data_IF_173251232783
#
_entry.id   IF_173251232783
#
_cell.length_a   1.000
_cell.length_b   1.000
_cell.length_c   1.000
_cell.angle_alpha   90.00
_cell.angle_beta   90.00
_cell.angle_gamma   90.00
#
_symmetry.space_group_name_H-M   'P 1'
#
loop_
_entity.id
_entity.type
_entity.pdbx_description
1 polymer ?
#
# COMPACT_ATOMS: atom_id res chain seq x y z
N UNK A 1 2.73 -81.64 7.60
CA UNK A 1 3.48 -80.97 8.54
C UNK A 1 4.50 -79.91 8.04
N UNK A 2 5.86 -80.45 8.46
CA UNK A 2 7.02 -79.61 8.14
C UNK A 2 7.14 -78.75 6.53
N UNK A 3 6.76 -79.97 5.83
CA UNK A 3 6.54 -79.97 4.62
C UNK A 3 5.93 -78.42 4.04
N UNK A 4 4.77 -78.49 4.82
CA UNK A 4 3.52 -77.49 4.66
C UNK A 4 4.47 -76.05 5.18
N UNK A 5 4.99 -76.33 6.53
CA UNK A 5 5.11 -75.11 7.19
C UNK A 5 6.42 -73.99 6.29
N UNK A 6 7.28 -74.97 5.91
CA UNK A 6 8.25 -74.72 4.62
C UNK A 6 7.72 -73.92 3.36
N UNK A 7 6.92 -74.15 2.99
CA UNK A 7 5.97 -73.74 1.76
C UNK A 7 5.56 -72.69 2.61
N UNK A 8 4.50 -71.99 3.66
CA UNK A 8 4.27 -71.47 4.39
C UNK A 8 5.21 -70.06 4.30
N UNK A 9 6.43 -70.45 4.79
CA UNK A 9 7.60 -69.75 5.15
C UNK A 9 8.18 -69.40 3.42
N UNK A 10 8.25 -69.72 2.97
CA UNK A 10 8.29 -69.76 1.66
C UNK A 10 7.56 -68.83 0.65
N UNK A 11 6.31 -68.38 1.49
CA UNK A 11 4.84 -67.60 1.13
C UNK A 11 4.10 -68.62 -0.58
N UNK A 12 4.19 -69.94 -0.54
CA UNK A 12 3.93 -70.65 -1.11
C UNK A 12 2.80 -71.27 -0.79
N UNK A 13 2.36 -71.36 -0.03
CA UNK A 13 1.35 -71.67 0.84
C UNK A 13 1.00 -70.78 1.39
N UNK A 14 -0.47 -70.46 1.93
CA UNK A 14 -1.40 -69.45 3.04
C UNK A 14 -1.51 -70.40 4.27
N UNK A 15 -1.29 -71.34 4.32
CA UNK A 15 -1.78 -72.22 5.56
C UNK A 15 -0.49 -73.25 6.07
N UNK A 16 -0.23 -73.66 7.03
CA UNK A 16 0.67 -74.38 7.80
C UNK A 16 -0.37 -75.51 8.53
N UNK A 17 -0.18 -76.50 8.35
CA UNK A 17 -0.44 -77.89 9.36
C UNK A 17 0.70 -78.46 10.07
N UNK A 18 -0.03 -78.48 11.61
CA UNK A 18 0.79 -79.03 12.36
C UNK A 18 0.95 -80.36 12.37
N UNK A 19 2.36 -80.76 13.00
CA UNK A 19 2.86 -82.25 13.49
C UNK A 19 1.98 -82.74 14.14
N UNK A 20 1.84 -84.04 13.99
CA UNK A 20 0.83 -85.00 14.99
C UNK A 20 2.05 -85.31 16.05
N UNK A 21 1.05 -84.54 17.58
CA UNK A 21 1.63 -85.08 18.68
C UNK A 21 1.00 -86.36 19.61
N UNK A 22 0.35 -87.23 18.84
CA UNK A 22 -0.17 -88.09 19.62
C UNK A 22 0.92 -89.65 19.86
N UNK A 23 2.16 -89.46 19.55
CA UNK A 23 3.23 -90.10 19.83
C UNK A 23 3.73 -89.84 21.23
N UNK A 24 4.23 -91.01 22.03
CA UNK A 24 4.41 -90.67 23.58
C UNK A 24 5.89 -91.00 23.42
N UNK A 25 6.55 -91.34 22.07
CA UNK A 25 8.09 -91.27 22.63
C UNK A 25 9.08 -89.73 21.97
N UNK A 26 9.86 -89.93 21.76
CA UNK A 26 10.83 -88.87 21.53
C UNK A 26 10.31 -88.09 19.61
N UNK A 27 9.82 -88.74 19.13
CA UNK A 27 8.97 -88.25 17.95
C UNK A 27 7.67 -86.97 18.29
N UNK A 28 7.08 -87.78 19.42
CA UNK A 28 5.97 -86.92 20.11
C UNK A 28 6.38 -85.68 21.05
N UNK A 29 7.85 -86.03 21.08
CA UNK A 29 8.22 -84.27 22.11
C UNK A 29 8.69 -83.48 21.11
N UNK A 30 9.54 -84.29 19.91
CA UNK A 30 9.64 -83.71 19.29
C UNK A 30 9.08 -82.47 18.44
N UNK A 31 7.44 -83.45 17.92
CA UNK A 31 6.42 -82.66 17.29
C UNK A 31 6.50 -81.56 17.88
N UNK A 32 5.51 -81.99 19.58
CA UNK A 32 5.58 -80.63 20.11
C UNK A 32 6.45 -79.49 20.13
N UNK A 33 7.51 -79.45 20.19
CA UNK A 33 8.96 -78.38 20.11
C UNK A 33 8.50 -77.35 18.50
N UNK A 34 8.60 -78.51 17.74
CA UNK A 34 8.54 -77.64 16.68
C UNK A 34 7.19 -77.34 16.12
N UNK A 35 5.88 -77.66 16.85
CA UNK A 35 4.85 -77.42 16.78
C UNK A 35 4.61 -75.69 17.31
N UNK A 36 5.15 -75.63 18.52
CA UNK A 36 5.21 -74.62 19.50
C UNK A 36 6.06 -73.43 18.63
N UNK A 37 7.04 -73.54 17.82
CA UNK A 37 8.35 -72.60 16.88
C UNK A 37 7.07 -72.33 15.65
N UNK A 38 6.53 -73.53 15.16
CA UNK A 38 5.66 -72.90 13.78
C UNK A 38 4.72 -72.24 14.46
N UNK A 39 3.64 -72.37 15.28
CA UNK A 39 2.75 -71.26 15.60
C UNK A 39 3.61 -69.95 16.50
N UNK A 40 4.79 -69.86 16.82
CA UNK A 40 5.19 -68.63 17.43
C UNK A 40 5.84 -67.82 16.22
N UNK A 41 6.02 -68.59 15.19
CA UNK A 41 6.83 -68.06 13.85
C UNK A 41 5.31 -67.31 12.85
N UNK A 42 4.44 -68.44 13.25
CA UNK A 42 3.25 -67.89 11.84
C UNK A 42 2.74 -66.77 12.98
N UNK A 43 2.89 -66.33 13.88
CA UNK A 43 2.10 -65.58 15.31
C UNK A 43 3.16 -64.02 15.07
N UNK A 44 4.27 -64.31 14.40
CA UNK A 44 5.35 -63.55 13.84
C UNK A 44 5.19 -62.71 12.87
N UNK A 45 5.26 -63.86 11.72
CA UNK A 45 4.84 -63.28 10.49
C UNK A 45 3.35 -62.38 10.01
N UNK A 46 2.09 -62.69 10.90
CA UNK A 46 1.10 -62.25 10.76
C UNK A 46 0.79 -61.03 11.55
N UNK A 47 1.69 -60.69 12.40
CA UNK A 47 1.93 -59.39 13.13
C UNK A 47 2.63 -58.66 12.00
N UNK A 48 3.92 -58.93 11.74
CA UNK A 48 4.49 -58.35 10.49
C UNK A 48 3.45 -58.03 9.52
N UNK A 49 2.73 -58.89 9.30
CA UNK A 49 2.00 -58.40 7.65
C UNK A 49 0.89 -57.42 8.38
N UNK A 50 0.31 -57.41 9.31
CA UNK A 50 -0.58 -56.40 10.01
C UNK A 50 0.01 -55.12 10.07
N UNK A 51 1.33 -54.61 10.72
CA UNK A 51 1.73 -53.32 10.57
C UNK A 51 2.15 -53.03 9.11
N UNK A 52 2.74 -54.19 7.95
CA UNK A 52 3.16 -53.49 7.10
C UNK A 52 1.65 -52.94 6.24
N UNK A 53 0.21 -53.36 6.51
CA UNK A 53 -1.04 -53.11 5.68
C UNK A 53 -1.40 -51.84 6.39
N UNK A 54 -1.25 -51.63 7.90
CA UNK A 54 -0.68 -50.68 8.67
C UNK A 54 -0.34 -49.58 7.79
N UNK A 55 0.98 -49.68 7.44
CA UNK A 55 1.56 -48.71 6.87
C UNK A 55 1.30 -48.48 5.71
N UNK A 56 0.99 -49.02 4.53
CA UNK A 56 0.24 -49.08 3.15
C UNK A 56 -0.65 -47.78 3.99
N UNK A 57 -1.55 -47.85 4.91
CA UNK A 57 -2.82 -46.91 4.65
C UNK A 57 -2.27 -45.93 5.58
N UNK A 58 -1.65 -45.61 6.45
CA UNK A 58 -0.80 -44.53 7.34
C UNK A 58 -0.20 -43.56 6.36
N UNK A 59 0.48 -44.67 5.33
CA UNK A 59 1.30 -43.38 4.28
C UNK A 59 0.04 -43.07 2.77
N UNK A 60 -1.16 -43.82 2.57
CA UNK A 60 -1.41 -43.43 1.78
C UNK A 60 -2.71 -42.32 2.44
N UNK A 61 -2.75 -42.28 3.81
CA UNK A 61 -3.53 -40.65 4.31
C UNK A 61 -2.18 -39.43 4.27
N UNK A 62 -1.22 -40.11 4.70
CA UNK A 62 -0.08 -38.49 4.18
C UNK A 62 0.54 -38.69 3.08
N UNK A 63 0.06 -39.17 1.79
CA UNK A 63 -0.04 -38.91 0.34
C UNK A 63 -1.70 -38.03 0.31
N UNK A 64 -2.64 -38.09 0.89
CA UNK A 64 -3.93 -36.78 1.06
C UNK A 64 -3.67 -35.67 1.60
N UNK A 65 -2.69 -35.62 2.75
CA UNK A 65 -1.94 -34.51 3.15
C UNK A 65 -2.78 -34.70 4.84
N UNK A 66 -3.53 -35.80 5.22
CA UNK A 66 -3.70 -36.37 6.50
C UNK A 66 -2.08 -36.61 6.97
N UNK A 67 -2.15 -36.03 7.75
CA UNK A 67 -0.58 -36.27 8.94
C UNK A 67 -0.79 -36.33 10.30
N UNK A 68 -2.02 -37.04 10.57
CA UNK A 68 -2.20 -37.31 11.83
C UNK A 68 -2.28 -38.59 12.15
N UNK A 69 -2.18 -39.28 11.03
CA UNK A 69 -2.33 -41.17 11.78
C UNK A 69 -0.82 -41.59 11.95
N UNK A 70 -0.67 -42.38 12.41
CA UNK A 70 0.19 -43.34 12.97
C UNK A 70 0.02 -44.52 13.09
N UNK A 71 1.55 -45.37 13.43
CA UNK A 71 1.20 -47.15 13.30
C UNK A 71 1.38 -47.23 14.56
N UNK A 72 0.19 -47.98 14.96
CA UNK A 72 -0.25 -48.61 16.06
C UNK A 72 0.05 -50.01 16.64
N UNK A 73 0.32 -51.12 15.61
CA UNK A 73 0.75 -52.41 15.51
C UNK A 73 1.86 -52.76 16.11
N UNK A 74 1.70 -53.35 17.20
CA UNK A 74 2.69 -53.70 17.92
C UNK A 74 3.45 -55.01 17.05
N UNK A 75 4.81 -55.18 16.84
CA UNK A 75 5.71 -56.34 15.95
C UNK A 75 6.83 -57.24 17.54
N UNK A 76 7.19 -58.01 17.14
CA UNK A 76 7.96 -58.53 17.58
C UNK A 76 9.85 -58.23 16.87
N UNK A 77 8.72 -58.00 15.63
CA UNK A 77 10.19 -57.98 14.39
C UNK A 77 11.15 -56.54 14.64
N UNK A 78 12.40 -56.71 15.21
CA UNK A 78 13.24 -55.49 15.61
C UNK A 78 12.81 -54.71 14.63
N UNK A 79 13.50 -55.06 13.27
CA UNK A 79 13.28 -53.81 11.96
C UNK A 79 11.96 -52.98 11.82
N UNK A 80 11.32 -54.02 12.13
CA UNK A 80 9.69 -53.78 11.41
C UNK A 80 9.09 -52.22 12.54
N UNK A 81 10.04 -52.61 14.00
CA UNK A 81 9.69 -51.67 14.93
C UNK A 81 10.46 -50.54 14.77
N UNK A 82 11.87 -50.67 14.64
CA UNK A 82 12.62 -49.26 14.06
C UNK A 82 11.67 -48.57 12.52
N UNK A 83 11.11 -49.22 12.10
CA UNK A 83 10.52 -48.87 10.79
C UNK A 83 9.10 -47.57 11.40
N UNK A 84 7.98 -48.51 12.12
CA UNK A 84 6.95 -47.90 12.50
C UNK A 84 7.83 -46.80 13.73
N UNK A 85 8.78 -46.36 14.55
CA UNK A 85 9.46 -45.83 14.88
C UNK A 85 9.35 -44.33 14.08
N UNK A 86 10.37 -44.96 12.92
CA UNK A 86 10.48 -43.82 11.95
C UNK A 86 9.51 -43.04 11.30
N UNK A 87 8.40 -43.67 10.51
CA UNK A 87 7.64 -43.48 10.15
C UNK A 87 6.77 -42.45 11.03
N UNK A 88 5.95 -42.47 12.12
CA UNK A 88 5.52 -41.65 13.35
C UNK A 88 6.45 -40.76 13.45
N UNK A 89 7.38 -40.93 13.50
CA UNK A 89 8.49 -39.62 14.24
C UNK A 89 8.69 -38.48 12.83
N UNK A 90 8.78 -38.99 11.27
CA UNK A 90 8.28 -38.38 10.46
C UNK A 90 7.18 -37.73 10.51
N UNK A 91 6.04 -38.57 10.59
CA UNK A 91 4.37 -37.41 10.97
C UNK A 91 4.63 -36.84 11.57
N UNK A 92 4.99 -36.44 13.05
CA UNK A 92 5.49 -35.71 14.55
C UNK A 92 5.93 -34.74 13.62
N UNK A 93 6.88 -35.39 13.33
CA UNK A 93 7.83 -33.66 12.65
C UNK A 93 6.84 -33.08 11.38
N UNK A 94 6.08 -33.46 10.27
CA UNK A 94 5.62 -32.62 9.34
C UNK A 94 4.45 -32.34 9.98
N UNK A 95 3.82 -33.06 10.63
CA UNK A 95 2.03 -32.07 10.76
C UNK A 95 3.28 -31.19 11.65
N UNK A 96 3.85 -30.89 12.91
CA UNK A 96 4.36 -29.74 13.34
C UNK A 96 4.87 -28.82 12.85
N UNK A 97 5.51 -29.25 11.50
CA UNK A 97 5.86 -27.59 10.79
C UNK A 97 4.87 -27.12 10.38
N UNK A 98 3.74 -28.24 10.15
CA UNK A 98 2.55 -27.10 9.31
C UNK A 98 1.57 -26.35 10.06
N UNK A 99 1.42 -27.27 11.26
CA UNK A 99 0.79 -26.55 12.01
C UNK A 99 1.69 -25.43 12.64
N UNK A 100 2.76 -25.02 12.53
CA UNK A 100 3.81 -24.00 12.54
C UNK A 100 3.76 -22.32 11.73
N UNK A 101 3.18 -22.87 10.91
CA UNK A 101 2.96 -22.46 9.67
C UNK A 101 1.96 -21.87 9.56
N UNK A 102 1.06 -23.02 9.54
CA UNK A 102 -0.71 -22.40 10.05
C UNK A 102 -1.61 -21.47 10.98
N UNK A 103 -0.42 -21.64 12.05
CA UNK A 103 -0.28 -20.92 13.47
C UNK A 103 -0.13 -18.96 12.87
N UNK A 104 0.78 -19.24 12.06
CA UNK A 104 1.19 -17.90 11.48
C UNK A 104 0.42 -16.80 10.52
N UNK A 105 0.05 -18.32 9.50
CA UNK A 105 -0.55 -17.50 8.60
C UNK A 105 -2.03 -16.96 8.97
N UNK A 106 -2.36 -17.92 10.31
CA UNK A 106 -4.10 -17.27 11.02
C UNK A 106 -4.03 -16.07 11.52
N UNK A 107 -2.71 -15.55 12.57
CA UNK A 107 -2.10 -14.13 12.54
C UNK A 107 -2.23 -13.31 11.89
N UNK A 108 -1.95 -13.73 10.52
CA UNK A 108 -1.52 -13.04 8.78
C UNK A 108 -3.23 -12.50 8.81
N UNK A 109 -3.63 -13.71 8.67
CA UNK A 109 -5.60 -13.33 8.96
C UNK A 109 -6.12 -12.76 9.69
N UNK A 110 -5.42 -12.58 10.45
CA UNK A 110 -5.87 -11.29 11.91
C UNK A 110 -5.41 -10.48 11.71
N UNK A 111 -4.70 -9.61 10.85
CA UNK A 111 -3.98 -8.38 10.32
C UNK A 111 -2.60 -8.50 11.37
N UNK A 112 -2.42 -9.29 12.25
CA UNK A 112 -0.97 -9.78 12.88
C UNK A 112 0.26 -10.39 12.04
N UNK A 113 0.61 -9.50 11.31
CA UNK A 113 2.07 -9.47 10.42
C UNK A 113 3.28 -9.63 11.19
N UNK A 114 3.68 -9.54 12.46
CA UNK A 114 4.81 -9.61 13.46
C UNK A 114 5.03 -11.31 13.83
N UNK A 115 4.59 -11.91 13.80
CA UNK A 115 4.49 -13.17 14.01
C UNK A 115 5.48 -13.81 12.96
N UNK A 116 6.00 -14.93 13.20
CA UNK A 116 7.28 -15.91 12.32
C UNK A 116 7.26 -16.98 12.45
N UNK A 117 7.15 -17.85 11.17
CA UNK A 117 7.71 -19.23 11.52
C UNK A 117 9.12 -19.53 11.78
N UNK A 118 8.74 -20.73 12.70
CA UNK A 118 10.36 -20.80 13.61
C UNK A 118 10.77 -21.85 11.91
N UNK A 119 12.01 -21.34 11.51
CA UNK A 119 13.09 -21.92 10.83
C UNK A 119 14.15 -23.03 11.27
N UNK A 120 14.10 -23.31 12.68
CA UNK A 120 15.06 -24.39 13.26
C UNK A 120 14.66 -25.65 12.81
N UNK A 121 16.13 -26.10 12.47
CA UNK A 121 15.67 -27.87 11.57
C UNK A 121 14.86 -28.37 10.82
N UNK A 122 14.44 -27.30 9.80
CA UNK A 122 14.12 -27.22 8.54
C UNK A 122 14.70 -27.16 7.82
N UNK A 123 14.82 -27.92 6.76
CA UNK A 123 15.56 -28.31 5.55
C UNK A 123 15.20 -27.65 4.16
N UNK A 124 15.94 -27.49 2.88
CA UNK A 124 15.21 -27.49 1.27
C UNK A 124 13.57 -26.97 1.56
N UNK A 125 12.79 -27.58 1.32
CA UNK A 125 11.61 -27.08 0.77
C UNK A 125 10.53 -26.89 2.13
N UNK A 126 10.98 -26.93 2.98
CA UNK A 126 9.64 -26.45 4.37
C UNK A 126 10.86 -25.36 4.73
N UNK A 127 11.94 -25.40 4.48
CA UNK A 127 12.73 -23.66 4.96
C UNK A 127 12.40 -23.32 4.13
N UNK A 128 12.00 -23.03 2.98
CA UNK A 128 11.89 -22.16 1.69
C UNK A 128 10.52 -21.58 1.94
N UNK A 129 9.48 -22.72 2.25
CA UNK A 129 8.07 -22.62 2.73
C UNK A 129 8.17 -21.51 3.47
N UNK A 130 8.74 -21.92 5.18
CA UNK A 130 8.88 -21.07 5.79
C UNK A 130 9.74 -19.85 5.75
N UNK A 131 10.20 -19.42 5.24
CA UNK A 131 11.12 -18.20 4.34
C UNK A 131 10.04 -17.12 3.68
N UNK A 132 9.63 -18.03 2.84
CA UNK A 132 8.72 -17.57 2.34
C UNK A 132 7.13 -16.62 3.27
N UNK A 133 6.79 -17.06 4.01
CA UNK A 133 6.00 -16.93 4.64
C UNK A 133 6.43 -16.04 5.88
N UNK A 134 7.53 -16.00 6.12
CA UNK A 134 8.33 -15.05 7.27
C UNK A 134 7.89 -13.48 6.22
N UNK A 135 9.21 -13.82 4.87
CA UNK A 135 9.24 -12.39 3.87
C UNK A 135 7.99 -11.82 3.12
N UNK A 136 6.59 -12.72 3.44
CA UNK A 136 5.44 -12.46 3.27
C UNK A 136 4.67 -11.21 4.30
N UNK A 137 5.55 -11.60 5.58
CA UNK A 137 4.44 -10.51 6.92
C UNK A 137 5.60 -9.14 6.88
N UNK A 138 6.88 -9.73 6.33
CA UNK A 138 7.73 -8.85 6.54
C UNK A 138 7.35 -7.89 5.51
N UNK A 139 7.16 -7.70 4.25
CA UNK A 139 6.87 -7.12 3.11
C UNK A 139 5.23 -6.02 3.54
N UNK A 140 4.26 -7.00 3.97
CA UNK A 140 3.07 -6.28 4.48
C UNK A 140 3.34 -5.31 5.37
N UNK A 141 4.03 -5.71 6.15
CA UNK A 141 4.43 -5.17 7.32
C UNK A 141 5.32 -3.66 6.98
N UNK A 142 6.25 -3.62 6.09
CA UNK A 142 6.60 -2.67 5.67
C UNK A 142 5.90 -1.78 4.56
N UNK A 143 5.08 -2.30 4.03
CA UNK A 143 4.26 -2.09 3.25
C UNK A 143 2.90 -0.73 4.04
N UNK A 144 2.63 -1.73 4.83
CA UNK A 144 1.38 -0.64 6.17
C UNK A 144 2.25 0.48 7.33
N UNK A 145 4.01 0.54 7.39
CA UNK A 145 4.48 1.57 7.86
C UNK A 145 4.49 2.49 7.11
N UNK A 146 5.19 1.96 5.39
CA UNK A 146 4.55 3.17 4.44
C UNK A 146 3.83 3.67 4.19
N UNK A 147 2.43 3.13 4.09
CA UNK A 147 1.27 3.88 4.07
C UNK A 147 0.55 4.64 5.23
N UNK A 148 0.80 4.61 6.42
CA UNK A 148 0.96 4.99 7.77
C UNK A 148 1.97 6.29 7.42
N UNK A 149 3.14 6.26 7.30
CA UNK A 149 4.20 7.48 7.06
C UNK A 149 3.12 8.83 5.94
N UNK A 150 2.93 8.28 4.67
CA UNK A 150 1.98 8.73 3.78
C UNK A 150 0.35 9.38 4.10
N UNK A 151 -0.31 8.80 4.95
CA UNK A 151 -1.39 9.02 5.09
C UNK A 151 -1.05 10.48 6.54
N UNK A 152 -0.19 10.12 7.07
CA UNK A 152 0.60 11.72 7.91
C UNK A 152 0.91 12.66 6.94
N UNK A 153 1.62 12.03 6.31
CA UNK A 153 2.02 13.30 5.14
C UNK A 153 1.02 14.02 4.49
N UNK A 154 -0.13 13.19 3.67
CA UNK A 154 -1.26 13.64 3.20
C UNK A 154 -2.47 14.53 4.61
N UNK A 155 -2.05 14.27 5.76
CA UNK A 155 -2.43 15.14 6.90
C UNK A 155 -1.97 16.16 7.19
N UNK A 156 -0.96 16.24 7.06
CA UNK A 156 0.32 17.47 7.23
C UNK A 156 0.33 18.15 5.96
N UNK A 157 0.06 17.83 5.09
CA UNK A 157 -0.08 18.88 3.67
C UNK A 157 -1.78 19.27 3.49
N UNK A 158 -2.79 18.79 3.81
CA UNK A 158 -3.88 19.24 3.98
C UNK A 158 -3.91 20.20 4.54
N UNK A 159 -3.33 19.88 5.98
CA UNK A 159 -3.64 21.17 6.94
C UNK A 159 -2.83 22.37 6.38
N UNK A 160 -1.73 22.25 6.06
CA UNK A 160 -0.83 22.93 5.11
C UNK A 160 -2.04 23.96 4.09
N UNK A 161 -2.33 23.05 2.79
CA UNK A 161 -3.27 24.09 2.14
C UNK A 161 -4.16 24.52 2.76
N UNK A 162 -5.64 24.02 3.99
CA UNK A 162 -5.92 25.13 4.68
C UNK A 162 -5.68 26.01 5.45
N UNK A 163 -4.66 26.56 5.15
CA UNK A 163 -3.95 27.90 6.27
C UNK A 163 -3.59 28.85 4.97
N UNK A 164 -2.79 28.37 3.52
CA UNK A 164 -3.23 28.47 2.33
C UNK A 164 -4.19 29.28 1.67
N UNK A 165 -5.38 28.68 2.00
CA UNK A 165 -6.56 28.94 1.67
C UNK A 165 -6.94 29.98 2.45
N UNK A 166 -6.66 30.10 3.73
CA UNK A 166 -7.38 31.10 4.31
C UNK A 166 -6.54 32.45 4.42
N UNK A 167 -5.14 32.04 4.25
CA UNK A 167 -4.03 33.77 3.68
C UNK A 167 -4.40 33.97 2.52
N UNK A 168 -5.20 33.34 1.34
CA UNK A 168 -5.60 33.69 0.06
C UNK A 168 -6.60 34.69 0.04
N UNK A 169 -7.92 34.08 1.12
CA UNK A 169 -8.90 34.68 1.09
C UNK A 169 -8.60 36.03 2.30
N UNK A 170 -7.88 36.07 3.06
CA UNK A 170 -7.71 37.67 3.36
C UNK A 170 -6.81 38.26 2.72
N UNK A 171 -5.84 37.83 1.91
CA UNK A 171 -4.99 38.44 0.39
C UNK A 171 -6.12 39.15 -0.51
N UNK A 172 -7.06 38.30 -0.99
CA UNK A 172 -7.91 38.26 -1.76
C UNK A 172 -8.84 39.69 -1.26
N UNK A 173 -9.76 39.63 0.49
CA UNK A 173 -10.12 40.63 0.70
C UNK A 173 -9.43 41.88 0.71
N UNK A 174 -7.94 41.91 1.07
CA UNK A 174 -7.50 42.99 1.21
C UNK A 174 -6.87 43.98 -0.37
N UNK A 175 -7.01 42.81 -1.30
CA UNK A 175 -7.05 43.31 -2.80
C UNK A 175 -8.13 44.10 -3.16
N UNK A 176 -9.27 43.46 -2.67
CA UNK A 176 -10.86 43.84 -3.16
C UNK A 176 -10.88 45.65 -2.41
N UNK A 177 -10.70 46.05 -1.20
CA UNK A 177 -10.24 47.19 -0.71
C UNK A 177 -9.20 47.72 -1.87
N UNK A 178 -8.41 47.61 -1.87
CA UNK A 178 -7.49 48.45 -2.43
C UNK A 178 -8.16 48.66 -4.28
N UNK A 179 -8.85 47.81 -4.16
CA UNK A 179 -9.46 47.79 -6.08
C UNK A 179 -10.52 49.04 -5.56
N UNK A 180 -10.95 48.82 -4.58
CA UNK A 180 -12.40 49.72 -4.00
C UNK A 180 -11.67 51.55 -3.60
N UNK A 181 -10.82 51.34 -3.10
CA UNK A 181 -9.84 52.71 -2.92
C UNK A 181 -9.24 53.52 -4.40
N UNK A 182 -8.55 52.75 -5.44
CA UNK A 182 -8.55 52.76 -6.17
C UNK A 182 -9.52 53.56 -7.27
N UNK A 183 -10.80 52.79 -7.41
CA UNK A 183 -11.80 53.29 -7.84
C UNK A 183 -12.24 54.75 -7.49
N UNK A 184 -12.31 54.51 -6.39
CA UNK A 184 -12.82 56.08 -5.87
C UNK A 184 -11.56 57.11 -6.06
N UNK A 185 -10.14 56.65 -6.40
CA UNK A 185 -9.30 57.74 -7.01
C UNK A 185 -9.07 58.09 -8.16
N UNK A 186 -9.84 57.29 -8.94
CA UNK A 186 -10.23 57.40 -10.44
C UNK A 186 -11.34 57.98 -10.80
N UNK A 187 -12.57 58.05 -9.66
CA UNK A 187 -13.59 59.17 -9.17
C UNK A 187 -13.34 60.53 -9.20
N UNK A 188 -12.30 60.84 -8.36
CA UNK A 188 -11.74 62.31 -7.80
C UNK A 188 -11.22 62.19 -8.92
N UNK A 189 -10.31 61.80 -9.75
CA UNK A 189 -9.24 62.51 -10.75
C UNK A 189 -10.55 62.89 -12.04
N UNK A 190 -11.34 62.09 -12.28
CA UNK A 190 -12.30 62.01 -13.32
C UNK A 190 -12.83 63.30 -13.21
N UNK A 191 -13.20 63.42 -11.81
CA UNK A 191 -13.99 64.91 -11.48
C UNK A 191 -13.30 66.25 -11.33
N UNK A 192 -11.94 66.01 -11.61
CA UNK A 192 -11.13 67.24 -11.51
C UNK A 192 -10.64 67.35 -12.95
N UNK A 193 -10.64 66.35 -13.36
CA UNK A 193 -9.85 66.33 -15.36
C UNK A 193 -11.64 67.17 -15.82
N UNK A 194 -12.50 66.94 -15.58
CA UNK A 194 -13.86 67.34 -16.19
C UNK A 194 -13.77 68.91 -15.46
N UNK A 195 -13.66 69.52 -14.19
CA UNK A 195 -13.46 70.56 -13.85
C UNK A 195 -12.33 71.66 -14.30
N UNK A 196 -11.06 70.97 -14.41
CA UNK A 196 -10.10 71.92 -15.33
C UNK A 196 -10.34 71.73 -17.08
N UNK A 197 -11.37 70.64 -17.36
CA UNK A 197 -11.97 71.14 -18.70
C UNK A 197 -12.64 72.28 -18.52
N UNK A 198 -13.47 72.49 -17.96
CA UNK A 198 -14.46 73.69 -17.95
C UNK A 198 -13.80 75.03 -17.63
N UNK A 199 -12.64 74.88 -16.64
CA UNK A 199 -11.84 76.16 -16.47
C UNK A 199 -11.23 76.56 -18.14
N UNK A 200 -10.54 75.62 -18.38
CA UNK A 200 -9.90 76.00 -19.48
C UNK A 200 -10.40 76.43 -20.67
N UNK A 201 -12.07 76.08 -21.20
CA UNK A 201 -13.13 76.62 -21.89
C UNK A 201 -13.62 78.16 -21.22
N UNK A 202 -13.42 78.83 -20.21
CA UNK A 202 -13.95 79.93 -19.48
C UNK A 202 -12.59 80.47 -19.94
N UNK A 203 -11.43 80.16 -19.89
CA UNK A 203 -9.86 80.83 -20.07
C UNK A 203 -9.91 80.93 -21.60
N UNK A 204 -10.28 79.83 -22.48
CA UNK A 204 -10.46 80.58 -23.79
C UNK A 204 -11.24 81.45 -24.18
N UNK A 205 -12.79 81.51 -23.60
CA UNK A 205 -13.60 82.92 -23.96
C UNK A 205 -12.91 84.04 -23.31
N UNK A 206 -12.42 83.83 -22.34
CA UNK A 206 -11.68 85.47 -21.64
C UNK A 206 -10.46 85.53 -22.72
N UNK A 207 -9.71 84.94 -23.16
CA UNK A 207 -8.78 85.44 -24.09
C UNK A 207 -9.01 85.95 -25.55
N UNK A 208 -10.38 85.48 -25.70
CA UNK A 208 -11.22 85.75 -27.11
C UNK A 208 -11.53 87.21 -26.70
N UNK A 209 -12.36 87.47 -25.38
CA UNK A 209 -12.47 88.71 -24.73
C UNK A 209 -11.46 89.81 -24.79
N UNK A 210 -10.41 89.36 -24.27
CA UNK A 210 -9.36 90.19 -24.29
C UNK A 210 -8.40 90.71 -26.02
N UNK A 211 -8.44 89.55 -26.69
CA UNK A 211 -8.39 89.79 -28.04
C UNK A 211 -9.05 90.76 -28.59
N UNK A 212 -10.46 90.99 -28.19
CA UNK A 212 -11.62 91.55 -28.90
C UNK A 212 -11.41 92.62 -28.21
N UNK A 213 -11.02 93.44 -27.03
CA UNK A 213 -11.13 94.16 -26.25
C UNK A 213 -9.75 94.91 -26.69
N UNK A 214 -8.40 94.53 -27.07
CA UNK A 214 -7.30 94.83 -27.39
C UNK A 214 -6.84 95.21 -28.63
N UNK A 215 -8.11 94.66 -29.79
CA UNK A 215 -7.91 95.28 -31.27
C UNK A 215 -9.19 96.56 -30.94
N UNK A 216 -9.99 96.66 -30.47
CA UNK A 216 -10.77 97.81 -30.11
C UNK A 216 -10.54 99.13 -29.66
N UNK A 217 -9.24 98.82 -28.56
CA UNK A 217 -8.25 99.66 -27.73
C UNK A 217 -7.12 99.94 -29.13
N UNK A 218 -6.79 98.80 -30.06
CA UNK A 218 -5.94 99.64 -31.04
C UNK A 218 -6.54 100.43 -32.47
N UNK A 219 -8.00 99.91 -32.04
CA UNK A 219 -8.85 100.90 -32.95
C UNK A 219 -9.24 102.67 -32.91
N UNK A 220 -8.77 102.41 -31.59
CA UNK A 220 -9.62 103.85 -30.78
C UNK A 220 -8.24 104.58 -30.76
N UNK A 221 -7.10 104.02 -30.78
CA UNK A 221 -5.67 104.52 -30.55
C UNK A 221 -5.17 104.97 -32.35
N UNK A 222 -5.72 104.44 -32.83
CA UNK A 222 -5.58 105.02 -34.13
C UNK A 222 -6.74 105.80 -34.58
N UNK A 223 -7.86 105.86 -34.22
CA UNK A 223 -8.81 106.94 -34.04
C UNK A 223 -8.07 108.56 -33.56
N UNK A 224 -7.57 108.15 -32.73
CA UNK A 224 -6.93 109.35 -31.90
C UNK A 224 -5.55 109.85 -33.12
N UNK A 225 -4.86 108.93 -33.49
CA UNK A 225 -4.14 109.49 -33.96
C UNK A 225 -4.15 110.07 -35.39
N UNK A 226 -5.24 109.34 -35.95
CA UNK A 226 -6.06 110.01 -37.11
C UNK A 226 -6.25 111.70 -36.91
N UNK A 227 -7.12 111.77 -35.28
CA UNK A 227 -7.61 113.23 -35.27
C UNK A 227 -6.40 113.99 -34.83
N UNK A 228 -5.21 113.51 -34.10
CA UNK A 228 -4.48 114.36 -33.66
C UNK A 228 -3.64 114.42 -35.04
N UNK A 229 -3.21 113.92 -36.30
CA UNK A 229 -2.97 114.90 -37.44
C UNK A 229 -3.96 115.91 -38.12
N UNK A 230 -4.93 115.27 -37.85
CA UNK A 230 -6.07 116.50 -38.80
C UNK A 230 -5.94 117.67 -37.76
N UNK A 231 -5.47 117.57 -36.44
CA UNK A 231 -5.95 118.46 -35.36
C UNK A 231 -4.50 119.33 -35.72
N UNK A 232 -3.37 118.45 -36.04
CA UNK A 232 -2.19 118.93 -36.56
C UNK A 232 -1.82 119.96 -37.70
N UNK A 233 -2.81 119.24 -38.84
CA UNK A 233 -2.98 119.88 -39.81
C UNK A 233 -4.02 121.36 -40.30
N UNK A 234 -4.76 121.71 -39.01
CA UNK A 234 -5.78 122.62 -38.80
C UNK A 234 -4.89 123.97 -37.86
N UNK A 235 -3.88 123.29 -36.98
CA UNK A 235 -2.93 124.31 -36.65
C UNK A 235 -1.94 124.50 -37.75
N UNK A 236 -1.48 123.98 -38.37
CA UNK A 236 -0.47 124.35 -39.27
C UNK A 236 -0.93 125.58 -40.82
N UNK A 237 -2.56 125.42 -40.59
CA UNK A 237 -3.09 126.03 -42.00
C UNK A 237 -3.55 127.52 -40.94
N UNK A 238 -4.05 127.04 -39.16
CA UNK A 238 -3.72 128.40 -38.79
C UNK A 238 -2.48 128.99 -38.57
N UNK A 239 -1.21 128.72 -38.85
CA UNK A 239 0.25 128.93 -38.92
C UNK A 239 0.07 129.72 -40.30
N UNK A 240 -0.57 129.52 -41.33
CA UNK A 240 -0.18 130.27 -42.74
C UNK A 240 -1.08 131.07 -42.61
N UNK A 241 -2.30 131.09 -41.98
CA UNK A 241 -3.18 132.40 -42.17
C UNK A 241 -2.76 133.66 -41.16
N UNK A 242 -1.57 134.18 -40.43
CA UNK A 242 -1.37 134.60 -39.66
C UNK A 242 -0.01 135.09 -39.99
#
# INVERSE_FOLDING_TARGET
>A
GLLGFFAYLNREDSNTTLLDESNKDEFGQMAKVVNVNILKTKAGIEEDRKLIDETISVLGEFEQGDLSQRLNTKVSNPALMQLSTVINGMGDILEKNIENILDVLEKYSSYNYLNKVSTNGLKEQLLALANGVNSLGDSVTSMLKENKSNGLTLEQSSNVLLLNVDKLNLSSNEAAASLEETAAALEEITSNIRNNTESIAKMSMLSNGVTKAVNEGQAMANQTTTAMDEINTQVNLVNEAI
#
